data_IF_084946488922
#
_entry.id   IF_084946488922
#
_cell.length_a   1.000
_cell.length_b   1.000
_cell.length_c   1.000
_cell.angle_alpha   90.00
_cell.angle_beta   90.00
_cell.angle_gamma   90.00
#
_symmetry.space_group_name_H-M   'P 1'
#
loop_
_entity.id
_entity.type
_entity.pdbx_description
1 polymer ?
#
# COMPACT_ATOMS: atom_id res chain seq x y z
N UNK A 1 55.76 -32.12 -30.80
CA UNK A 1 55.67 -30.65 -29.50
C UNK A 1 54.08 -29.86 -29.49
N UNK A 2 53.07 -30.19 -30.35
CA UNK A 2 51.99 -29.10 -30.19
C UNK A 2 50.53 -29.11 -29.15
N UNK A 3 50.91 -30.06 -28.25
CA UNK A 3 49.54 -30.55 -27.69
C UNK A 3 50.18 -29.60 -26.01
N UNK A 4 51.48 -29.58 -26.17
CA UNK A 4 51.15 -28.65 -24.56
C UNK A 4 50.74 -27.42 -24.57
N UNK A 5 50.73 -26.53 -25.84
CA UNK A 5 50.21 -24.75 -25.93
C UNK A 5 49.25 -24.44 -26.14
N UNK A 6 48.38 -25.67 -26.45
CA UNK A 6 46.75 -25.60 -26.64
C UNK A 6 46.02 -25.73 -24.95
N UNK A 7 46.47 -26.88 -24.22
CA UNK A 7 46.09 -27.14 -23.08
C UNK A 7 46.43 -25.71 -22.02
N UNK A 8 47.60 -24.78 -22.38
CA UNK A 8 47.70 -23.79 -21.21
C UNK A 8 47.19 -22.66 -21.55
N UNK A 9 47.10 -22.87 -23.07
CA UNK A 9 45.50 -21.37 -23.84
C UNK A 9 44.17 -21.92 -23.44
N UNK A 10 43.55 -22.99 -23.23
CA UNK A 10 42.32 -23.72 -22.66
C UNK A 10 41.96 -23.72 -21.09
N UNK A 11 43.33 -23.77 -20.22
CA UNK A 11 43.30 -23.18 -18.73
C UNK A 11 43.10 -21.47 -18.75
N UNK A 12 44.23 -21.66 -20.00
CA UNK A 12 43.98 -19.73 -19.22
C UNK A 12 42.80 -19.35 -19.79
N UNK A 13 41.95 -19.68 -20.38
CA UNK A 13 40.48 -19.00 -21.38
C UNK A 13 39.74 -19.66 -19.98
N UNK A 14 39.94 -20.89 -19.59
CA UNK A 14 38.36 -21.06 -18.13
C UNK A 14 38.98 -20.76 -17.36
N UNK A 15 40.08 -20.39 -16.77
CA UNK A 15 40.71 -19.19 -16.09
C UNK A 15 39.72 -17.92 -15.81
N UNK A 16 39.97 -17.49 -17.15
CA UNK A 16 39.47 -16.11 -17.44
C UNK A 16 37.93 -16.19 -17.46
N UNK A 17 37.06 -16.70 -17.98
CA UNK A 17 35.62 -16.85 -17.77
C UNK A 17 35.45 -17.50 -16.60
N UNK A 18 35.96 -18.22 -15.62
CA UNK A 18 35.57 -18.45 -14.20
C UNK A 18 35.42 -17.20 -13.66
N UNK A 19 36.60 -16.52 -13.65
CA UNK A 19 36.82 -15.21 -13.00
C UNK A 19 36.20 -14.29 -13.13
N UNK A 20 35.44 -13.96 -14.90
CA UNK A 20 34.53 -13.06 -15.18
C UNK A 20 32.99 -13.64 -15.09
N UNK A 21 33.00 -14.63 -14.74
CA UNK A 21 31.30 -15.87 -14.43
C UNK A 21 31.43 -15.38 -13.20
N UNK A 22 32.62 -15.29 -12.00
CA UNK A 22 32.14 -15.09 -10.48
C UNK A 22 32.09 -13.75 -10.21
N UNK A 23 32.88 -12.46 -11.18
CA UNK A 23 32.57 -11.65 -11.03
C UNK A 23 31.13 -10.66 -11.28
N UNK A 24 31.01 -11.14 -12.37
CA UNK A 24 29.34 -11.01 -13.19
C UNK A 24 28.67 -11.68 -12.07
N UNK A 25 28.66 -12.72 -11.65
CA UNK A 25 27.42 -13.02 -10.73
C UNK A 25 27.50 -12.21 -9.43
N UNK A 26 28.66 -11.61 -8.90
CA UNK A 26 28.91 -10.40 -7.53
C UNK A 26 28.34 -9.50 -8.10
N UNK A 27 28.76 -8.92 -8.64
CA UNK A 27 28.03 -7.70 -10.13
C UNK A 27 26.63 -7.58 -10.35
N UNK A 28 26.41 -8.83 -10.58
CA UNK A 28 24.90 -9.23 -10.96
C UNK A 28 24.06 -9.36 -9.40
N UNK A 29 24.36 -10.11 -8.42
CA UNK A 29 24.10 -9.77 -7.17
C UNK A 29 23.81 -8.37 -6.71
N UNK A 30 24.70 -7.55 -6.72
CA UNK A 30 25.42 -6.39 -5.96
C UNK A 30 24.32 -5.06 -6.85
N UNK A 31 24.24 -5.46 -8.01
CA UNK A 31 23.30 -4.85 -8.72
C UNK A 31 21.75 -4.90 -8.70
N UNK A 32 21.24 -6.36 -8.41
CA UNK A 32 19.81 -6.88 -8.42
C UNK A 32 19.71 -6.73 -6.58
N UNK A 33 20.47 -6.44 -5.91
CA UNK A 33 20.55 -5.73 -4.49
C UNK A 33 20.37 -4.11 -4.43
N UNK A 34 20.86 -3.29 -4.82
CA UNK A 34 20.86 -2.07 -5.37
C UNK A 34 19.44 -1.54 -5.53
N UNK A 35 19.06 -2.24 -7.06
CA UNK A 35 17.93 -2.13 -7.48
C UNK A 35 16.62 -2.43 -6.64
N UNK A 36 16.78 -3.80 -6.18
CA UNK A 36 15.03 -4.52 -5.42
C UNK A 36 15.77 -3.43 -4.00
N UNK A 37 16.38 -2.74 -3.53
CA UNK A 37 16.45 -2.01 -2.20
C UNK A 37 16.35 0.08 -2.53
N UNK A 38 16.54 -0.16 -4.18
CA UNK A 38 15.41 1.23 -4.51
C UNK A 38 14.07 0.77 -4.45
N UNK A 39 13.52 0.01 -5.05
CA UNK A 39 12.17 -0.52 -5.16
C UNK A 39 10.97 -0.61 -3.93
N UNK A 40 12.32 -1.62 -3.22
CA UNK A 40 11.85 -1.64 -1.88
C UNK A 40 11.30 -0.03 -1.18
N UNK A 41 12.49 0.62 -1.18
CA UNK A 41 12.23 1.80 -0.36
C UNK A 41 11.49 2.65 -0.93
N UNK A 42 11.18 3.01 -2.00
CA UNK A 42 10.26 3.91 -3.37
C UNK A 42 9.02 3.31 -2.53
N UNK A 43 8.63 2.29 -2.99
CA UNK A 43 7.30 1.60 -1.90
C UNK A 43 6.92 2.02 -0.73
N UNK A 44 7.61 1.66 0.27
CA UNK A 44 7.89 2.08 1.51
C UNK A 44 7.81 3.51 1.51
N UNK A 45 8.04 4.64 0.96
CA UNK A 45 8.26 5.97 1.04
C UNK A 45 7.33 6.53 0.36
N UNK A 46 6.31 5.53 -0.85
CA UNK A 46 4.39 5.87 -1.05
C UNK A 46 3.95 5.28 -0.05
N UNK A 47 4.00 4.07 0.61
CA UNK A 47 3.19 3.99 1.81
C UNK A 47 3.15 4.90 3.17
N UNK A 48 4.44 5.39 3.15
CA UNK A 48 4.30 6.56 4.09
C UNK A 48 3.79 7.64 3.94
N UNK A 49 3.84 8.19 2.37
CA UNK A 49 3.22 9.10 2.26
C UNK A 49 1.70 8.50 2.46
N UNK A 50 1.24 7.64 1.73
CA UNK A 50 -0.18 7.66 2.06
C UNK A 50 -0.65 7.50 3.35
N UNK A 51 0.23 6.90 4.33
CA UNK A 51 -0.47 6.82 5.99
C UNK A 51 -0.26 8.35 5.92
N UNK A 52 0.34 9.74 5.46
CA UNK A 52 0.73 10.79 6.32
C UNK A 52 -0.73 11.97 5.59
N UNK A 53 -1.40 11.42 4.36
CA UNK A 53 -2.53 11.57 4.02
C UNK A 53 -3.82 11.48 4.82
N UNK A 54 -3.96 10.29 5.17
CA UNK A 54 -4.50 9.54 6.11
C UNK A 54 -4.94 10.31 7.25
N UNK A 55 -4.01 11.10 8.10
CA UNK A 55 -3.60 11.89 8.86
C UNK A 55 -4.26 13.20 8.46
N UNK A 56 -3.87 13.90 7.29
CA UNK A 56 -4.24 14.65 7.09
C UNK A 56 -5.35 15.47 6.35
N UNK A 57 -6.43 14.31 6.42
CA UNK A 57 -7.73 14.27 6.33
C UNK A 57 -8.41 14.18 7.87
N UNK A 58 -8.27 13.57 8.35
CA UNK A 58 -8.84 13.34 9.64
C UNK A 58 -8.54 13.93 10.59
N UNK A 59 -7.64 14.99 10.54
CA UNK A 59 -7.29 15.98 11.67
C UNK A 59 -7.96 17.43 11.58
N UNK A 60 -8.76 17.66 10.28
CA UNK A 60 -9.82 18.31 10.28
C UNK A 60 -10.79 17.43 10.42
N UNK A 61 -11.25 16.78 10.58
CA UNK A 61 -12.22 15.81 10.67
C UNK A 61 -13.08 16.20 12.34
N UNK A 62 -11.66 15.96 13.22
CA UNK A 62 -11.61 16.12 14.58
C UNK A 62 -11.38 17.29 14.79
N UNK A 63 -11.27 18.60 14.59
CA UNK A 63 -11.47 19.95 15.02
C UNK A 63 -13.03 20.08 14.53
N UNK A 64 -13.16 19.80 13.87
CA UNK A 64 -14.59 20.21 13.24
C UNK A 64 -15.90 19.17 14.00
N UNK A 65 -15.49 18.05 14.53
CA UNK A 65 -15.64 17.64 15.79
C UNK A 65 -15.98 18.06 17.19
N UNK A 66 -15.25 18.48 17.21
CA UNK A 66 -14.56 19.47 18.67
C UNK A 66 -15.42 20.78 19.20
N UNK A 67 -15.84 21.50 17.67
CA UNK A 67 -16.41 22.53 17.49
C UNK A 67 -18.00 22.42 16.97
N UNK A 68 -18.52 21.06 16.79
CA UNK A 68 -19.45 20.63 16.19
C UNK A 68 -20.32 20.22 17.89
N UNK A 69 -21.65 20.77 17.67
CA UNK A 69 -22.99 20.47 18.65
C UNK A 69 -23.52 19.03 18.72
N UNK A 70 -24.25 18.19 19.58
CA UNK A 70 -25.15 17.41 19.62
C UNK A 70 -24.70 15.78 18.72
N UNK A 71 -25.78 15.59 17.83
CA UNK A 71 -25.63 14.56 17.41
C UNK A 71 -24.59 14.66 16.09
N UNK A 72 -24.18 15.48 15.37
CA UNK A 72 -23.38 15.86 14.67
C UNK A 72 -21.51 15.48 15.12
N UNK A 73 -21.23 15.68 16.67
CA UNK A 73 -20.28 15.72 17.13
C UNK A 73 -19.82 14.05 17.30
N UNK A 74 -21.46 13.16 17.66
CA UNK A 74 -21.10 11.72 17.45
C UNK A 74 -20.74 11.27 16.56
N UNK A 75 -21.65 11.35 14.77
CA UNK A 75 -21.07 11.18 14.09
C UNK A 75 -19.71 11.22 13.65
N UNK A 76 -19.09 12.52 13.81
CA UNK A 76 -17.65 12.90 13.53
C UNK A 76 -16.96 12.47 14.22
N UNK A 77 -17.27 11.79 15.45
CA UNK A 77 -16.33 11.16 16.25
C UNK A 77 -16.27 9.80 15.74
N UNK A 78 -17.27 9.28 15.54
CA UNK A 78 -17.46 7.59 15.23
C UNK A 78 -16.51 7.47 13.76
N UNK A 79 -16.97 8.33 12.94
CA UNK A 79 -15.88 8.50 11.59
C UNK A 79 -14.43 8.77 11.48
N UNK A 80 -14.15 9.21 12.93
CA UNK A 80 -12.48 10.09 12.97
C UNK A 80 -12.02 8.49 13.91
N UNK A 81 -13.13 7.65 14.62
CA UNK A 81 -12.38 6.49 15.11
C UNK A 81 -12.46 5.16 14.18
N UNK A 82 -13.35 5.15 13.78
CA UNK A 82 -13.28 4.55 12.16
C UNK A 82 -12.03 4.63 11.74
N UNK A 83 -11.66 6.19 11.29
CA UNK A 83 -10.32 5.91 10.32
C UNK A 83 -9.26 5.89 11.46
N UNK A 84 -9.02 5.82 12.59
CA UNK A 84 -7.85 5.47 13.42
C UNK A 84 -7.82 4.28 13.71
N UNK A 85 -8.62 3.62 13.46
CA UNK A 85 -8.79 1.95 13.38
C UNK A 85 -7.61 1.50 12.57
N UNK A 86 -8.33 2.07 11.51
CA UNK A 86 -7.62 1.75 10.33
C UNK A 86 -6.43 1.80 10.14
N UNK A 87 -5.85 2.92 9.87
CA UNK A 87 -4.78 3.76 10.59
C UNK A 87 -3.83 2.70 11.24
N UNK A 88 -4.45 2.24 11.85
CA UNK A 88 -3.41 1.62 13.64
C UNK A 88 -3.82 -0.14 12.66
N UNK A 89 -4.15 -0.81 11.99
CA UNK A 89 -4.35 -1.81 11.93
C UNK A 89 -2.97 -1.82 10.59
N UNK A 90 -3.57 -0.90 9.87
CA UNK A 90 -2.28 -0.33 8.12
C UNK A 90 -0.72 -0.38 9.00
N UNK A 91 -0.75 0.52 10.01
CA UNK A 91 0.60 1.04 10.90
C UNK A 91 0.97 -0.81 11.60
N UNK A 92 -0.06 -1.28 12.07
CA UNK A 92 0.42 -2.69 12.53
C UNK A 92 1.61 -3.43 11.79
N UNK A 93 0.47 -4.04 10.65
CA UNK A 93 1.23 -4.49 8.91
C UNK A 93 2.84 -3.76 8.69
N UNK A 94 2.70 -2.50 8.81
CA UNK A 94 3.92 -1.64 7.95
C UNK A 94 4.71 -1.73 9.45
N UNK A 95 4.65 -2.09 10.40
CA UNK A 95 5.93 -2.16 11.27
C UNK A 95 6.31 -3.84 11.21
N UNK A 96 5.60 -4.36 10.70
CA UNK A 96 6.36 -5.79 10.60
C UNK A 96 6.99 -6.15 9.07
N UNK A 97 7.45 -4.54 8.38
CA UNK A 97 8.21 -4.45 7.27
C UNK A 97 9.80 -4.48 8.05
N UNK A 98 10.80 -5.64 7.73
CA UNK A 98 11.90 -4.91 8.40
C UNK A 98 12.81 -4.33 7.41
N UNK A 99 13.23 -3.23 7.50
CA UNK A 99 14.10 -2.44 6.73
C UNK A 99 15.72 -2.75 6.98
N UNK A 100 15.86 -3.50 8.11
CA UNK A 100 17.19 -4.17 8.50
C UNK A 100 17.68 -5.23 7.58
N UNK A 101 18.57 -4.98 7.06
CA UNK A 101 19.16 -6.41 5.98
C UNK A 101 20.76 -6.98 7.18
N UNK A 102 19.94 -7.98 7.95
CA UNK A 102 21.20 -8.93 8.59
C UNK A 102 21.51 -10.04 7.14
N UNK A 103 22.79 -9.48 6.85
CA UNK A 103 23.70 -10.43 5.90
C UNK A 103 24.24 -11.96 5.49
N UNK A 104 23.15 -12.50 6.93
CA UNK A 104 23.25 -13.84 7.09
C UNK A 104 22.55 -14.93 6.87
N UNK A 105 21.32 -14.39 6.79
CA UNK A 105 20.11 -15.15 6.22
C UNK A 105 19.32 -14.90 5.55
N UNK A 106 19.04 -15.64 4.02
CA UNK A 106 17.91 -15.72 2.88
C UNK A 106 17.17 -14.31 2.62
N UNK A 107 18.30 -13.13 2.05
CA UNK A 107 17.42 -12.06 1.86
C UNK A 107 16.11 -12.49 0.86
N UNK A 108 16.09 -13.40 -0.29
CA UNK A 108 14.72 -14.12 -1.02
C UNK A 108 13.69 -14.48 0.29
N UNK A 109 13.54 -14.85 1.20
CA UNK A 109 12.73 -14.95 2.27
C UNK A 109 12.51 -13.89 2.98
N UNK A 110 13.13 -12.81 2.92
CA UNK A 110 13.47 -11.36 3.54
C UNK A 110 12.40 -10.20 2.76
N UNK A 111 12.51 -10.42 1.33
CA UNK A 111 12.11 -9.89 0.62
C UNK A 111 10.69 -10.23 0.46
N UNK A 112 10.41 -11.48 0.15
CA UNK A 112 9.05 -12.47 0.01
C UNK A 112 8.14 -11.66 1.61
N UNK A 113 9.13 -11.66 2.80
CA UNK A 113 7.81 -11.70 3.84
C UNK A 113 7.31 -10.05 3.66
N UNK A 114 8.42 -9.06 2.94
CA UNK A 114 8.27 -7.74 3.47
C UNK A 114 7.02 -7.30 1.56
N UNK A 115 7.22 -8.22 0.61
CA UNK A 115 5.99 -8.04 -0.22
C UNK A 115 4.67 -8.87 0.17
N UNK A 116 4.79 -9.59 0.65
CA UNK A 116 3.20 -10.31 1.36
C UNK A 116 3.00 -9.20 2.49
N UNK A 117 3.58 -8.28 3.41
CA UNK A 117 3.36 -7.52 4.35
C UNK A 117 2.69 -6.30 3.15
N UNK A 118 3.48 -5.77 2.34
CA UNK A 118 3.01 -4.71 1.44
C UNK A 118 1.63 -4.97 0.62
N UNK A 119 1.62 -6.27 0.28
CA UNK A 119 0.29 -7.06 -0.76
C UNK A 119 -0.51 -7.12 0.79
N UNK A 120 -0.64 -7.58 1.67
CA UNK A 120 -2.20 -7.41 2.83
C UNK A 120 -2.58 -5.90 2.88
N UNK A 121 -1.19 -4.82 3.45
CA UNK A 121 -1.62 -3.58 3.62
C UNK A 121 -2.75 -2.97 2.43
N UNK A 122 -2.19 -3.55 1.00
CA UNK A 122 -2.79 -3.27 -0.38
C UNK A 122 -4.32 -3.57 -0.51
N UNK A 123 -4.64 -5.24 0.24
CA UNK A 123 -5.73 -5.71 0.64
C UNK A 123 -6.35 -5.06 1.14
N UNK A 124 -6.07 -4.55 2.34
CA UNK A 124 -6.26 -3.84 3.49
C UNK A 124 -7.30 -2.86 3.05
N UNK A 125 -6.47 -1.93 2.35
CA UNK A 125 -6.77 -0.80 1.94
C UNK A 125 -7.98 -0.64 0.50
N UNK A 126 -7.94 -1.79 -0.08
CA UNK A 126 -8.73 -2.33 -1.27
C UNK A 126 -10.66 -2.36 -0.54
N UNK A 127 -10.13 -3.52 0.21
CA UNK A 127 -11.62 -3.38 1.15
C UNK A 127 -12.21 -2.79 2.03
N UNK A 128 -11.24 -1.56 2.70
CA UNK A 128 -11.54 -0.68 3.09
C UNK A 128 -12.14 0.40 2.00
N UNK A 129 -11.62 0.75 0.91
CA UNK A 129 -12.02 1.46 0.05
C UNK A 129 -13.49 1.22 -0.21
N UNK A 130 -13.79 -0.47 -0.81
CA UNK A 130 -14.65 -0.67 -0.73
C UNK A 130 -15.91 -0.93 -0.01
N UNK A 131 -15.56 -0.57 1.25
CA UNK A 131 -16.91 -0.31 2.51
C UNK A 131 -17.04 1.20 2.93
N UNK A 132 -16.23 1.99 2.41
CA UNK A 132 -15.88 3.38 2.95
C UNK A 132 -16.92 4.27 2.05
N UNK A 133 -16.12 4.23 0.97
CA UNK A 133 -16.54 4.68 -0.59
C UNK A 133 -17.88 4.91 -0.90
N UNK A 134 -18.75 3.66 -0.66
CA UNK A 134 -20.08 3.84 -0.99
C UNK A 134 -21.18 4.71 -0.20
N UNK A 135 -20.23 4.73 1.49
CA UNK A 135 -21.04 5.24 2.24
C UNK A 135 -20.16 6.54 2.58
N UNK A 136 -19.67 7.12 1.91
CA UNK A 136 -19.20 8.36 1.99
C UNK A 136 -20.01 9.62 1.59
N UNK A 137 -20.75 9.27 0.46
CA UNK A 137 -21.50 9.96 0.10
C UNK A 137 -23.62 10.09 1.27
N UNK A 138 -23.62 9.34 1.42
CA UNK A 138 -24.70 9.46 2.85
C UNK A 138 -23.86 10.00 3.94
N UNK A 139 -22.91 9.39 4.47
CA UNK A 139 -22.55 10.29 5.30
C UNK A 139 -22.27 11.62 5.30
N UNK A 140 -21.53 12.20 4.17
CA UNK A 140 -21.47 13.54 3.83
C UNK A 140 -23.21 13.87 3.97
N UNK A 141 -23.74 13.40 3.39
CA UNK A 141 -25.60 14.11 3.23
C UNK A 141 -25.66 14.06 4.59
N UNK A 142 -25.79 13.00 5.34
CA UNK A 142 -26.43 12.83 6.85
C UNK A 142 -25.79 14.06 7.94
N UNK A 143 -23.62 14.28 7.78
CA UNK A 143 -23.44 15.93 8.00
C UNK A 143 -24.08 16.72 7.89
N UNK A 144 -24.48 16.78 6.83
CA UNK A 144 -25.05 18.37 6.32
C UNK A 144 -26.40 18.41 6.69
N UNK A 145 -27.03 17.59 7.01
CA UNK A 145 -28.34 17.32 7.49
C UNK A 145 -28.57 17.86 9.11
N UNK A 146 -27.70 16.56 9.87
CA UNK A 146 -27.39 17.26 10.99
C UNK A 146 -27.22 18.48 11.30
N UNK A 147 -25.68 19.46 10.45
CA UNK A 147 -25.61 20.62 10.72
C UNK A 147 -26.86 21.35 10.58
N UNK A 148 -27.86 21.29 9.74
CA UNK A 148 -29.16 22.13 9.46
C UNK A 148 -30.16 21.58 11.02
N UNK A 149 -30.66 20.33 10.65
CA UNK A 149 -31.20 19.75 11.65
C UNK A 149 -31.07 19.87 13.32
N UNK A 150 -29.88 19.33 13.59
CA UNK A 150 -29.13 19.47 14.53
C UNK A 150 -29.10 18.12 15.61
N UNK A 151 -30.01 17.37 15.44
CA UNK A 151 -30.60 15.84 16.14
C UNK A 151 -30.75 15.15 14.93
N UNK A 152 -30.65 13.63 15.10
CA UNK A 152 -30.40 12.47 14.14
C UNK A 152 -32.01 12.18 14.18
N UNK A 153 -33.10 12.70 15.02
CA UNK A 153 -34.51 12.04 14.94
C UNK A 153 -35.01 13.16 14.28
N UNK A 154 -34.66 14.40 14.31
CA UNK A 154 -35.59 15.32 13.26
C UNK A 154 -34.90 14.83 11.94
N UNK A 155 -33.32 14.57 11.68
CA UNK A 155 -33.21 14.25 9.86
C UNK A 155 -33.87 12.59 9.58
N UNK A 156 -34.49 11.91 10.78
CA UNK A 156 -35.02 10.69 10.18
C UNK A 156 -36.18 10.69 10.02
N UNK A 157 -36.94 11.44 10.17
CA UNK A 157 -38.08 12.10 10.05
C UNK A 157 -38.75 13.08 9.15
N UNK A 158 -37.59 13.68 8.43
CA UNK A 158 -37.26 14.10 7.16
C UNK A 158 -37.96 13.17 6.16
N UNK A 159 -39.30 13.67 5.18
CA UNK A 159 -39.44 13.26 4.41
C UNK A 159 -38.75 12.50 2.98
N UNK A 160 -38.78 11.62 2.69
CA UNK A 160 -37.81 10.59 1.79
C UNK A 160 -36.17 10.65 1.89
N UNK A 161 -35.81 11.00 3.27
CA UNK A 161 -34.30 10.68 3.79
C UNK A 161 -33.45 9.36 3.58
N UNK A 162 -34.35 8.31 3.47
CA UNK A 162 -33.82 6.84 3.45
C UNK A 162 -33.97 6.77 1.66
N UNK A 163 -34.43 7.13 1.33
CA UNK A 163 -34.20 6.98 -0.44
C UNK A 163 -33.08 8.27 -0.76
N UNK A 164 -32.70 9.45 -0.32
CA UNK A 164 -31.67 10.09 -0.59
C UNK A 164 -30.20 9.51 -0.52
N UNK A 165 -30.27 8.30 0.78
CA UNK A 165 -29.47 8.08 0.86
C UNK A 165 -28.94 6.90 0.42
N UNK A 166 -30.32 6.12 0.14
CA UNK A 166 -29.83 5.15 -1.01
C UNK A 166 -29.69 5.14 -2.25
N UNK A 167 -29.60 5.97 -2.80
CA UNK A 167 -29.59 7.03 -4.02
C UNK A 167 -28.04 7.55 -3.93
N UNK A 168 -27.61 8.30 -2.71
CA UNK A 168 -26.25 8.67 -3.01
C UNK A 168 -24.93 7.10 -2.98
N UNK A 169 -25.84 5.69 -2.78
CA UNK A 169 -24.75 4.46 -2.52
C UNK A 169 -24.26 4.17 -3.89
N UNK A 170 -25.19 4.46 -4.60
CA UNK A 170 -23.83 3.89 -6.32
C UNK A 170 -23.07 5.10 -6.92
N UNK A 171 -23.14 6.44 -5.88
CA UNK A 171 -22.74 7.50 -6.59
C UNK A 171 -21.09 6.93 -5.61
N UNK A 172 -21.23 6.09 -4.85
CA UNK A 172 -19.45 5.26 -4.20
C UNK A 172 -18.95 4.14 -5.18
N UNK A 173 -19.92 3.79 -5.35
CA UNK A 173 -19.68 2.37 -6.35
C UNK A 173 -18.68 3.20 -7.88
N UNK A 174 -19.13 4.45 -8.30
CA UNK A 174 -17.96 4.97 -9.36
C UNK A 174 -16.81 5.41 -8.71
N UNK A 175 -16.44 5.95 -7.37
CA UNK A 175 -15.77 5.99 -6.91
C UNK A 175 -14.97 4.87 -6.54
N UNK A 176 -14.90 3.92 -6.07
CA UNK A 176 -14.15 2.65 -5.73
C UNK A 176 -14.04 2.36 -7.42
N UNK A 177 -14.76 2.53 -8.60
CA UNK A 177 -14.24 2.29 -9.61
C UNK A 177 -12.85 2.77 -10.39
N UNK A 178 -12.99 4.22 -10.22
CA UNK A 178 -12.01 5.19 -10.21
C UNK A 178 -10.56 5.10 -9.95
N UNK A 179 -11.04 4.35 -8.21
CA UNK A 179 -9.87 4.16 -7.60
C UNK A 179 -9.15 2.95 -7.80
N UNK A 180 -10.05 2.11 -8.10
CA UNK A 180 -9.41 0.58 -8.37
C UNK A 180 -8.33 0.67 -9.71
N UNK A 181 -8.89 1.63 -11.01
CA UNK A 181 -7.77 1.81 -12.02
C UNK A 181 -6.90 2.67 -11.56
N UNK A 182 -6.79 3.09 -10.89
CA UNK A 182 -5.25 4.25 -10.56
C UNK A 182 -4.27 3.37 -9.65
N UNK A 183 -5.18 2.64 -8.33
CA UNK A 183 -4.54 1.62 -7.70
C UNK A 183 -3.52 0.57 -8.45
N UNK A 184 -4.43 0.12 -9.22
CA UNK A 184 -3.62 -0.91 -10.07
C UNK A 184 -3.03 -0.63 -11.38
N UNK A 185 -2.81 0.89 -11.90
CA UNK A 185 -1.97 1.97 -12.27
C UNK A 185 -0.43 1.83 -11.73
N UNK A 186 -0.63 2.46 -10.26
CA UNK A 186 0.47 2.44 -9.62
C UNK A 186 1.48 1.50 -8.96
N UNK A 187 0.50 0.71 -8.54
CA UNK A 187 1.34 -0.68 -7.86
C UNK A 187 1.47 -2.00 -8.77
N UNK A 188 0.82 -2.27 -9.60
CA UNK A 188 0.62 -3.13 -10.62
C UNK A 188 2.11 -3.24 -11.07
N UNK A 189 2.75 -2.24 -11.44
CA UNK A 189 3.99 -2.22 -12.26
C UNK A 189 5.36 -2.85 -11.29
N UNK A 190 4.84 -2.17 -9.87
CA UNK A 190 6.12 -2.25 -8.91
C UNK A 190 5.67 -3.53 -8.52
N UNK A 191 4.97 -4.14 -8.19
CA UNK A 191 4.87 -5.61 -7.48
C UNK A 191 4.83 -6.52 -8.81
N UNK A 192 4.98 -6.26 -9.56
CA UNK A 192 5.12 -7.51 -11.25
C UNK A 192 6.53 -7.23 -11.23
N UNK A 193 7.68 -5.80 -11.26
CA UNK A 193 8.54 -5.80 -11.33
C UNK A 193 9.37 -6.72 -10.05
N UNK A 194 8.98 -6.68 -8.81
CA UNK A 194 9.10 -7.32 -7.32
C UNK A 194 9.07 -8.84 -7.58
N UNK A 195 8.82 -9.41 -8.16
CA UNK A 195 7.70 -10.95 -8.32
C UNK A 195 8.73 -11.59 -9.47
N UNK A 196 9.05 -10.69 -10.23
CA UNK A 196 10.05 -10.64 -11.59
C UNK A 196 11.48 -11.04 -11.15
N UNK A 197 11.92 -10.36 -9.88
CA UNK A 197 13.25 -10.15 -9.36
C UNK A 197 13.37 -10.99 -8.47
N UNK A 198 12.43 -12.08 -7.96
CA UNK A 198 12.23 -12.70 -6.69
C UNK A 198 12.39 -14.19 -7.33
N UNK A 199 11.15 -14.22 -8.60
CA UNK A 199 12.06 -15.41 -9.80
C UNK A 199 13.37 -15.25 -10.70
N UNK A 200 14.14 -14.68 -10.29
CA UNK A 200 15.22 -14.92 -11.05
C UNK A 200 16.18 -15.11 -10.08
N UNK A 201 15.62 -14.44 -8.85
CA UNK A 201 16.79 -14.91 -7.66
C UNK A 201 16.26 -16.44 -7.42
N UNK A 202 15.61 -16.68 -7.86
CA UNK A 202 15.44 -18.43 -7.79
C UNK A 202 15.55 -19.56 -8.46
N UNK A 203 16.48 -19.06 -9.72
CA UNK A 203 16.83 -19.66 -10.68
C UNK A 203 18.26 -19.48 -10.29
#
# INVERSE_FOLDING_TARGET
MENKMDLLKEWQNMSAEMLTTAQSEEVSKFTLDVQSKDILQDLLYKLKWKFRWIRIIDLPILVAAVFSETDLKILLLAIFAGYELFYWLGKKEFNKIKTSVDYTSNTKNVLENNLHAISKILYLENVWGYITAPLAAPIGFLCYKLYVHKSFETVFELPNIYLHLCLLVPFGLLVIVLGNLRNRSIFKKQIENLNEKIKELSH
#
